data_IF_258950278351
#
_entry.id   IF_258950278351
#
_cell.length_a   1.000
_cell.length_b   1.000
_cell.length_c   1.000
_cell.angle_alpha   90.00
_cell.angle_beta   90.00
_cell.angle_gamma   90.00
#
_symmetry.space_group_name_H-M   'P 1'
#
loop_
_entity.id
_entity.type
_entity.pdbx_description
1 polymer ?
#
# COMPACT_ATOMS: atom_id res chain seq x y z
N UNK A 1 -54.62 40.42 -7.19
CA UNK A 1 -54.44 39.69 -6.09
C UNK A 1 -54.61 37.91 -6.78
N UNK A 2 -53.58 37.41 -7.15
CA UNK A 2 -53.99 35.86 -7.98
C UNK A 2 -55.10 34.92 -6.57
N UNK A 3 -55.77 34.40 -6.79
CA UNK A 3 -56.30 33.65 -5.87
C UNK A 3 -55.93 32.22 -5.40
N UNK A 4 -56.15 32.04 -4.23
CA UNK A 4 -55.70 31.23 -3.57
C UNK A 4 -55.05 29.84 -4.28
N UNK A 5 -55.89 29.02 -5.22
CA UNK A 5 -55.77 28.33 -6.23
C UNK A 5 -54.58 28.16 -6.81
N UNK A 6 -54.35 29.47 -7.65
CA UNK A 6 -53.61 30.04 -8.55
C UNK A 6 -51.77 30.32 -7.84
N UNK A 7 -52.02 30.25 -6.78
CA UNK A 7 -50.63 30.11 -5.51
C UNK A 7 -50.45 28.84 -5.15
N UNK A 8 -51.47 27.97 -4.95
CA UNK A 8 -51.28 26.48 -4.74
C UNK A 8 -50.79 25.51 -5.75
N UNK A 9 -51.17 25.78 -6.89
CA UNK A 9 -50.66 25.32 -8.35
C UNK A 9 -49.17 25.49 -8.07
N UNK A 10 -48.87 26.72 -8.14
CA UNK A 10 -47.54 27.38 -8.58
C UNK A 10 -46.41 27.07 -7.45
N UNK A 11 -46.96 26.74 -6.32
CA UNK A 11 -46.16 26.00 -5.30
C UNK A 11 -46.29 24.09 -5.51
N UNK A 12 -46.94 23.96 -6.09
CA UNK A 12 -46.98 22.26 -6.66
C UNK A 12 -45.96 22.09 -7.40
N UNK A 13 -46.30 22.97 -8.60
CA UNK A 13 -45.25 22.84 -9.38
C UNK A 13 -44.08 23.35 -9.19
N UNK A 14 -43.54 24.03 -8.70
CA UNK A 14 -41.99 24.40 -7.65
C UNK A 14 -41.69 23.31 -6.74
N UNK A 15 -42.55 22.40 -6.10
CA UNK A 15 -41.88 21.34 -5.14
C UNK A 15 -41.44 20.24 -6.02
N UNK A 16 -42.44 20.23 -7.10
CA UNK A 16 -42.28 19.07 -8.27
C UNK A 16 -40.74 18.72 -9.00
N UNK A 17 -40.55 20.61 -9.55
CA UNK A 17 -39.62 20.53 -9.93
C UNK A 17 -38.01 20.69 -9.43
N UNK A 18 -38.46 20.77 -8.05
CA UNK A 18 -37.22 20.84 -6.83
C UNK A 18 -36.91 18.88 -6.25
N UNK A 19 -37.73 18.51 -6.79
CA UNK A 19 -38.24 17.18 -6.20
C UNK A 19 -37.21 16.22 -7.55
N UNK A 20 -37.83 16.70 -8.58
CA UNK A 20 -36.85 16.19 -9.56
C UNK A 20 -35.57 16.73 -10.21
N UNK A 21 -34.88 18.17 -9.73
CA UNK A 21 -33.55 18.52 -9.60
C UNK A 21 -32.77 17.49 -8.86
N UNK A 22 -33.52 17.71 -7.53
CA UNK A 22 -32.70 16.76 -6.59
C UNK A 22 -32.20 15.11 -7.23
N UNK A 23 -33.45 14.46 -7.80
CA UNK A 23 -33.51 13.70 -8.16
C UNK A 23 -32.25 13.13 -8.83
N UNK A 24 -32.48 14.15 -9.93
CA UNK A 24 -31.10 14.36 -11.46
C UNK A 24 -29.31 14.77 -10.52
N UNK A 25 -29.52 15.00 -9.54
CA UNK A 25 -28.80 15.68 -8.99
C UNK A 25 -27.93 14.20 -8.12
N UNK A 26 -28.84 13.22 -7.59
CA UNK A 26 -28.57 12.07 -7.15
C UNK A 26 -28.02 11.09 -8.33
N UNK A 27 -28.69 11.55 -8.94
CA UNK A 27 -28.46 10.29 -10.22
C UNK A 27 -26.70 10.23 -10.90
N UNK A 28 -26.27 11.64 -11.09
CA UNK A 28 -25.34 12.35 -11.33
C UNK A 28 -24.05 11.96 -10.71
N UNK A 29 -24.17 12.35 -8.90
CA UNK A 29 -23.22 11.84 -8.20
C UNK A 29 -23.05 10.73 -8.37
N UNK A 30 -23.96 9.28 -8.08
CA UNK A 30 -23.71 7.86 -8.26
C UNK A 30 -22.96 8.03 -9.34
N UNK A 31 -23.58 8.35 -10.62
CA UNK A 31 -22.89 7.65 -11.96
C UNK A 31 -21.25 7.94 -12.15
N UNK A 32 -21.13 9.56 -11.70
CA UNK A 32 -19.72 10.17 -11.39
C UNK A 32 -18.87 9.21 -11.00
N UNK A 33 -19.73 8.72 -9.10
CA UNK A 33 -18.54 8.15 -8.12
C UNK A 33 -18.71 6.36 -8.68
N UNK A 34 -19.54 6.12 -9.72
CA UNK A 34 -19.28 4.73 -9.88
C UNK A 34 -18.59 4.81 -11.07
N UNK A 35 -18.03 5.73 -12.05
CA UNK A 35 -17.24 5.93 -13.18
C UNK A 35 -15.66 6.18 -12.29
N UNK A 36 -15.68 7.05 -11.07
CA UNK A 36 -14.56 7.49 -10.43
C UNK A 36 -14.06 5.77 -9.84
N UNK A 37 -14.77 4.84 -9.67
CA UNK A 37 -14.36 3.57 -9.05
C UNK A 37 -13.57 2.73 -10.01
N UNK A 38 -14.81 2.65 -10.90
CA UNK A 38 -14.19 2.06 -12.41
C UNK A 38 -12.83 2.41 -12.99
N UNK A 39 -12.33 3.56 -12.97
CA UNK A 39 -11.31 3.74 -13.11
C UNK A 39 -10.33 3.81 -12.30
N UNK A 40 -10.26 3.53 -10.98
CA UNK A 40 -9.27 3.34 -9.87
C UNK A 40 -9.31 1.83 -10.16
N UNK A 41 -10.46 1.18 -10.16
CA UNK A 41 -9.89 -0.44 -10.67
C UNK A 41 -9.02 -0.42 -11.56
N UNK A 42 -9.41 -0.34 -12.86
CA UNK A 42 -7.89 -0.47 -13.90
C UNK A 42 -7.05 -0.11 -13.48
N UNK A 43 -6.84 1.17 -12.86
CA UNK A 43 -5.34 1.70 -12.11
C UNK A 43 -5.06 0.49 -11.49
N UNK A 44 -5.49 -0.21 -10.30
CA UNK A 44 -4.92 -0.79 -9.61
C UNK A 44 -4.66 -2.17 -10.10
N UNK A 45 -5.38 -2.43 -11.27
CA UNK A 45 -4.73 -3.68 -12.09
C UNK A 45 -3.82 -3.28 -13.44
N UNK A 46 -3.50 -2.02 -13.99
CA UNK A 46 -2.53 -1.67 -14.63
C UNK A 46 -1.12 -1.54 -14.53
N UNK A 47 -0.91 -0.87 -12.73
CA UNK A 47 -0.04 -0.50 -11.88
C UNK A 47 0.25 -1.85 -11.46
N UNK A 48 -0.20 -2.74 -11.21
CA UNK A 48 -0.07 -4.04 -10.20
C UNK A 48 0.41 -3.31 -8.80
N UNK A 49 -0.84 -2.51 -8.35
CA UNK A 49 -1.06 -2.32 -7.16
C UNK A 49 -1.90 -3.31 -5.97
N UNK A 50 -2.55 -3.63 -6.77
CA UNK A 50 -3.60 -5.09 -5.84
C UNK A 50 -2.53 -6.03 -5.59
N UNK A 51 -1.81 -6.51 -6.38
CA UNK A 51 -0.65 -7.88 -6.27
C UNK A 51 0.13 -7.17 -5.24
N UNK A 52 0.73 -5.72 -5.33
CA UNK A 52 1.48 -4.75 -3.95
C UNK A 52 0.93 -5.12 -2.57
N UNK A 53 -0.92 -5.13 -2.80
CA UNK A 53 -1.32 -5.34 -1.80
C UNK A 53 -1.32 -6.92 -1.29
N UNK A 54 -1.39 -7.65 -2.00
CA UNK A 54 -1.27 -8.80 -1.71
C UNK A 54 0.04 -9.63 -1.07
N UNK A 55 0.81 -9.03 -1.29
CA UNK A 55 2.01 -9.24 -0.96
C UNK A 55 2.27 -8.65 0.92
N UNK A 56 1.57 -8.18 1.38
CA UNK A 56 0.97 -7.81 2.59
C UNK A 56 1.07 -8.72 3.68
N UNK A 57 -0.20 -10.02 3.05
CA UNK A 57 -0.24 -10.80 3.18
C UNK A 57 0.79 -12.09 3.92
N UNK A 58 1.59 -12.04 2.79
CA UNK A 58 3.00 -12.46 2.64
C UNK A 58 4.28 -12.22 4.39
N UNK A 59 3.75 -10.60 4.63
CA UNK A 59 4.89 -9.71 5.14
C UNK A 59 3.91 -10.28 6.42
N UNK A 60 2.52 -10.74 6.98
CA UNK A 60 2.05 -11.33 8.14
C UNK A 60 2.44 -12.29 8.83
N UNK A 61 2.77 -13.52 7.81
CA UNK A 61 3.47 -14.39 8.53
C UNK A 61 4.50 -14.56 9.27
N UNK A 62 5.14 -13.72 9.67
CA UNK A 62 6.34 -12.89 10.85
C UNK A 62 5.86 -12.01 11.42
N UNK A 63 4.32 -11.46 11.41
CA UNK A 63 4.20 -10.91 12.47
C UNK A 63 4.40 -11.59 14.17
N UNK A 64 4.08 -12.39 14.30
CA UNK A 64 4.59 -13.14 15.67
C UNK A 64 6.01 -12.50 16.15
N UNK A 65 7.00 -12.59 15.62
CA UNK A 65 8.01 -12.50 15.80
C UNK A 65 8.71 -11.23 16.12
N UNK A 66 7.39 -10.64 15.49
CA UNK A 66 7.48 -8.92 16.08
C UNK A 66 6.82 -8.74 17.68
N UNK A 67 6.17 -9.45 18.13
CA UNK A 67 5.94 -9.76 19.49
C UNK A 67 6.41 -10.45 20.22
N UNK A 68 7.85 -11.51 20.03
CA UNK A 68 8.69 -11.92 20.32
C UNK A 68 8.26 -13.01 21.07
N UNK A 69 7.13 -13.70 19.71
CA UNK A 69 6.13 -15.00 19.92
C UNK A 69 6.88 -15.34 18.43
N UNK A 70 6.71 -17.15 18.31
CA UNK A 70 6.59 -17.69 17.22
C UNK A 70 5.34 -18.15 16.32
N UNK A 71 5.29 -17.86 15.41
CA UNK A 71 4.51 -18.40 14.89
C UNK A 71 3.75 -20.17 14.74
N UNK A 72 4.53 -20.83 14.91
CA UNK A 72 4.70 -22.31 15.31
C UNK A 72 4.05 -22.64 16.30
N UNK A 73 3.52 -21.43 17.05
CA UNK A 73 2.68 -21.65 18.46
C UNK A 73 2.10 -21.88 18.36
N UNK A 74 1.09 -21.12 17.63
CA UNK A 74 -0.19 -20.71 16.70
C UNK A 74 -0.74 -22.18 16.01
N UNK A 75 0.36 -22.77 15.44
CA UNK A 75 0.09 -23.75 14.51
C UNK A 75 -0.99 -23.46 12.73
N UNK A 76 -1.67 -24.54 12.33
CA UNK A 76 -2.95 -24.00 11.56
C UNK A 76 -3.74 -22.48 11.97
N UNK A 77 -4.04 -22.40 13.20
CA UNK A 77 -4.94 -21.17 13.44
C UNK A 77 -4.09 -20.37 12.77
N UNK A 78 -2.81 -19.43 13.06
CA UNK A 78 -2.42 -18.99 13.23
C UNK A 78 -2.38 -18.48 11.34
N UNK A 79 -2.58 -19.51 10.29
CA UNK A 79 -2.83 -19.25 9.34
C UNK A 79 -3.57 -18.95 8.90
N UNK A 80 -4.83 -19.33 9.48
CA UNK A 80 -6.06 -19.33 9.17
C UNK A 80 -6.70 -17.65 9.42
N UNK A 81 -5.87 -17.10 10.44
CA UNK A 81 -6.38 -15.92 11.23
C UNK A 81 -5.80 -14.71 9.99
N UNK A 82 -4.02 -14.81 9.77
CA UNK A 82 -3.90 -13.97 8.97
C UNK A 82 -4.21 -13.85 7.32
N UNK A 83 -5.07 -15.39 7.02
CA UNK A 83 -5.50 -15.39 5.43
C UNK A 83 -7.11 -14.20 5.71
N UNK A 84 -7.33 -14.16 7.01
CA UNK A 84 -8.64 -13.92 6.98
C UNK A 84 -8.58 -12.61 7.15
N UNK A 85 -7.53 -12.14 7.88
CA UNK A 85 -7.42 -10.56 8.19
C UNK A 85 -7.07 -10.04 6.89
N UNK A 86 -6.12 -10.55 6.53
CA UNK A 86 -5.48 -9.65 5.32
C UNK A 86 -6.25 -10.57 3.66
N UNK A 87 -7.06 -10.50 4.10
CA UNK A 87 -8.25 -11.52 2.74
C UNK A 87 -7.59 -9.74 1.02
N UNK A 88 -7.06 -10.47 0.43
CA UNK A 88 -7.26 -9.86 -0.74
C UNK A 88 -8.47 -8.71 -1.29
N UNK A 89 -9.66 -9.52 -1.16
CA UNK A 89 -10.89 -8.89 -1.14
C UNK A 89 -10.66 -7.23 -0.30
N UNK A 90 -10.78 -7.32 1.08
CA UNK A 90 -10.58 -6.47 1.99
C UNK A 90 -10.06 -5.46 1.63
N UNK A 91 -8.94 -5.47 1.29
CA UNK A 91 -7.54 -4.61 1.30
C UNK A 91 -7.68 -4.44 -0.04
N UNK A 92 -8.56 -4.77 -1.10
CA UNK A 92 -8.83 -4.08 -2.95
C UNK A 92 -9.95 -3.26 -2.18
N UNK A 93 -10.76 -3.68 -1.48
CA UNK A 93 -12.07 -2.50 -1.11
C UNK A 93 -11.62 -1.06 -0.61
N UNK A 94 -10.44 -1.55 0.32
CA UNK A 94 -9.86 -0.12 1.09
C UNK A 94 -9.43 0.61 0.36
N UNK A 95 -8.28 0.12 -0.44
CA UNK A 95 -7.89 1.01 -1.43
C UNK A 95 -8.72 1.29 -2.19
N UNK A 96 -9.58 0.47 -3.10
CA UNK A 96 -10.28 1.58 -3.99
C UNK A 96 -11.26 2.70 -3.41
N UNK A 97 -11.33 2.45 -2.04
CA UNK A 97 -12.44 3.99 -1.43
C UNK A 97 -10.81 4.54 -1.26
N UNK A 98 -10.11 4.37 -1.00
CA UNK A 98 -8.74 5.68 -0.27
C UNK A 98 -8.96 6.24 -1.67
N UNK A 99 -8.68 5.46 -2.48
CA UNK A 99 -7.91 6.01 -3.67
C UNK A 99 -9.15 6.61 -4.91
N UNK A 100 -9.90 6.11 -4.51
CA UNK A 100 -11.25 7.06 -5.61
C UNK A 100 -11.27 8.28 -4.66
N UNK A 101 -11.25 8.76 -3.17
CA UNK A 101 -11.07 10.05 -2.98
C UNK A 101 -10.01 10.80 -3.07
N UNK A 102 -8.77 10.33 -3.46
CA UNK A 102 -7.43 11.13 -3.73
C UNK A 102 -7.07 10.80 -4.97
N UNK A 103 -7.22 9.65 -5.74
CA UNK A 103 -6.49 10.15 -7.12
C UNK A 103 -7.54 11.25 -8.39
N UNK A 104 -6.77 12.37 -8.52
CA UNK A 104 -7.61 12.73 -9.54
C UNK A 104 -7.64 12.36 -11.33
N UNK A 105 -8.58 12.28 -11.59
CA UNK A 105 -8.61 11.42 -13.14
C UNK A 105 -7.13 11.93 -14.03
N UNK A 106 -6.48 12.84 -13.93
CA UNK A 106 -5.54 13.71 -14.06
C UNK A 106 -4.28 12.82 -14.04
N UNK A 107 -3.84 12.12 -12.53
CA UNK A 107 -3.33 11.31 -12.10
C UNK A 107 -2.88 9.84 -12.55
N UNK A 108 -4.59 9.17 -13.08
CA UNK A 108 -5.09 8.16 -13.04
C UNK A 108 -4.83 7.75 -14.49
N UNK A 109 -5.11 8.65 -15.30
CA UNK A 109 -4.79 8.67 -16.79
C UNK A 109 -3.07 9.15 -17.10
N UNK A 110 -2.37 9.50 -16.08
CA UNK A 110 -1.02 9.78 -16.09
C UNK A 110 -0.05 8.63 -15.53
N UNK A 111 -0.58 7.64 -14.75
CA UNK A 111 -0.46 6.36 -14.30
C UNK A 111 -0.49 5.17 -15.52
N UNK A 112 -1.91 5.11 -15.67
CA UNK A 112 -2.08 4.57 -16.72
C UNK A 112 -1.46 4.21 -18.18
N UNK A 113 -1.22 5.78 -18.48
CA UNK A 113 -0.85 6.12 -19.93
C UNK A 113 0.92 5.40 -20.01
N UNK A 114 1.61 5.25 -18.83
CA UNK A 114 2.80 4.94 -18.45
C UNK A 114 2.71 3.31 -18.71
N UNK A 115 2.27 3.15 -17.66
CA UNK A 115 2.07 1.38 -17.48
C UNK A 115 1.40 0.31 -18.16
N UNK A 116 0.45 0.83 -18.86
CA UNK A 116 0.06 0.53 -20.09
C UNK A 116 0.91 0.74 -21.21
N UNK A 117 1.95 0.95 -21.25
CA UNK A 117 3.45 1.02 -22.56
C UNK A 117 3.86 -0.63 -22.29
N UNK A 118 4.57 -1.11 -23.77
CA UNK A 118 5.14 -1.94 -23.92
C UNK A 118 6.42 -2.49 -22.54
N UNK A 119 6.97 -0.97 -22.26
CA UNK A 119 8.06 -1.17 -20.83
C UNK A 119 6.97 -1.02 -19.85
N UNK A 120 5.89 -0.39 -19.54
CA UNK A 120 5.48 -0.22 -18.44
C UNK A 120 4.30 -1.45 -18.14
N UNK A 121 3.86 -2.52 -18.91
CA UNK A 121 3.71 -3.98 -18.57
C UNK A 121 4.78 -5.01 -18.42
N UNK A 122 5.79 -4.76 -19.39
CA UNK A 122 6.98 -5.50 -18.38
C UNK A 122 7.51 -4.98 -16.95
N UNK A 123 7.82 -4.05 -16.77
CA UNK A 123 8.18 -3.90 -15.49
C UNK A 123 7.00 -4.55 -14.57
N UNK A 124 5.58 -4.22 -14.64
CA UNK A 124 4.74 -4.48 -13.91
C UNK A 124 4.74 -5.88 -13.54
N UNK A 125 5.02 -6.76 -15.11
CA UNK A 125 5.05 -8.30 -14.79
C UNK A 125 6.07 -8.80 -13.76
N UNK A 126 7.08 -8.17 -13.74
CA UNK A 126 8.46 -8.34 -13.14
C UNK A 126 8.59 -8.37 -11.44
N UNK A 127 7.55 -6.36 -11.31
CA UNK A 127 7.46 -6.61 -9.90
C UNK A 127 6.41 -7.38 -9.32
N UNK A 128 5.61 -7.77 -9.90
CA UNK A 128 4.33 -8.40 -9.53
C UNK A 128 5.22 -10.34 -9.61
N UNK A 129 5.83 -10.30 -9.94
CA UNK A 129 6.68 -11.77 -9.40
C UNK A 129 7.47 -11.65 -8.51
N UNK A 130 7.83 -10.51 -8.27
CA UNK A 130 8.66 -10.10 -7.07
C UNK A 130 7.80 -9.93 -5.95
N UNK A 131 6.78 -9.54 -5.79
CA UNK A 131 5.80 -9.27 -4.90
C UNK A 131 5.31 -10.81 -4.29
N UNK A 132 4.83 -11.56 -5.66
CA UNK A 132 4.88 -12.88 -5.12
C UNK A 132 5.56 -13.59 -4.79
N UNK A 133 6.74 -13.76 -4.62
CA UNK A 133 7.76 -14.65 -4.65
C UNK A 133 7.76 -14.75 -2.85
N UNK A 134 7.66 -15.91 -2.34
CA UNK A 134 8.19 -16.74 -1.11
C UNK A 134 9.33 -16.89 -0.74
N UNK A 135 10.02 -16.60 -1.51
CA UNK A 135 11.62 -16.65 -1.38
C UNK A 135 12.27 -15.96 -1.07
N UNK A 136 11.89 -14.73 0.08
CA UNK A 136 12.46 -13.53 0.33
C UNK A 136 14.08 -13.53 0.56
N UNK A 137 14.53 -14.48 0.94
CA UNK A 137 15.92 -14.71 1.64
C UNK A 137 16.63 -14.65 -0.05
N UNK A 138 16.29 -15.82 -0.57
CA UNK A 138 17.04 -15.90 -2.18
C UNK A 138 16.99 -14.35 -2.60
N UNK A 139 15.81 -13.91 -2.65
CA UNK A 139 16.07 -12.61 -3.38
C UNK A 139 16.36 -11.19 -3.04
N UNK A 140 16.62 -11.23 -1.26
CA UNK A 140 17.89 -10.55 -0.66
C UNK A 140 19.33 -10.84 -0.92
N UNK A 141 19.90 -12.33 -0.80
CA UNK A 141 21.07 -12.43 -1.36
C UNK A 141 21.51 -12.18 -2.59
N UNK A 142 20.41 -12.42 -3.53
CA UNK A 142 20.84 -12.33 -5.32
C UNK A 142 20.81 -10.70 -5.44
N UNK A 143 19.95 -10.07 -5.30
CA UNK A 143 20.06 -8.82 -4.80
C UNK A 143 20.90 -8.02 -4.58
N UNK A 144 21.62 -8.44 -3.18
CA UNK A 144 23.21 -8.07 -2.49
C UNK A 144 24.37 -8.83 -3.52
N UNK A 145 24.11 -9.31 -3.87
CA UNK A 145 24.99 -10.43 -4.79
C UNK A 145 25.35 -9.60 -6.37
N UNK A 146 23.91 -9.26 -6.22
CA UNK A 146 24.67 -8.51 -8.03
C UNK A 146 25.03 -6.65 -7.66
N UNK A 147 24.54 -6.19 -6.72
CA UNK A 147 25.31 -4.79 -5.96
C UNK A 147 25.89 -4.82 -5.94
N UNK A 148 26.94 -5.63 -5.00
CA UNK A 148 28.40 -6.26 -4.79
C UNK A 148 29.36 -5.98 -6.03
N UNK A 149 28.58 -6.89 -7.16
CA UNK A 149 29.28 -7.14 -8.66
C UNK A 149 29.23 -6.04 -8.86
N UNK A 150 27.79 -4.78 -9.30
CA UNK A 150 27.58 -3.75 -10.05
C UNK A 150 29.17 -2.37 -9.43
N UNK A 151 28.71 -2.65 -7.85
CA UNK A 151 30.28 -1.76 -7.46
C UNK A 151 31.05 -1.59 -7.42
N UNK A 152 32.12 -3.19 -7.79
CA UNK A 152 33.37 -3.68 -7.77
C UNK A 152 33.62 -3.04 -9.44
N UNK A 153 32.35 -3.55 -10.49
CA UNK A 153 32.94 -3.21 -11.80
C UNK A 153 33.30 -1.53 -12.03
N UNK A 154 32.77 -0.90 -10.64
CA UNK A 154 32.03 0.71 -10.91
C UNK A 154 30.87 1.00 -12.04
N UNK A 155 30.15 -0.05 -12.34
CA UNK A 155 28.92 0.35 -13.14
C UNK A 155 27.91 1.38 -12.63
N UNK A 156 27.92 2.56 -13.65
CA UNK A 156 26.85 3.10 -13.24
C UNK A 156 25.56 3.14 -13.25
N UNK A 157 24.84 1.61 -13.01
CA UNK A 157 23.52 1.37 -12.78
C UNK A 157 23.07 2.01 -11.39
N UNK A 158 24.36 1.51 -10.37
CA UNK A 158 23.97 1.57 -9.34
C UNK A 158 23.47 3.10 -8.67
N UNK A 159 24.13 3.88 -9.39
CA UNK A 159 23.31 5.56 -9.25
C UNK A 159 22.04 5.34 -9.67
N UNK A 160 21.69 4.88 -10.99
CA UNK A 160 20.34 4.78 -11.39
C UNK A 160 19.44 3.44 -10.94
N UNK A 161 19.68 2.73 -9.56
CA UNK A 161 18.97 2.04 -9.23
C UNK A 161 18.56 2.63 -8.21
N UNK A 162 19.53 3.80 -6.89
CA UNK A 162 19.21 4.55 -5.85
C UNK A 162 18.43 5.38 -6.73
N UNK A 163 18.42 6.13 -7.63
CA UNK A 163 17.57 6.98 -8.17
C UNK A 163 15.96 6.85 -8.33
N UNK A 164 16.14 5.77 -9.02
CA UNK A 164 14.75 4.94 -9.14
C UNK A 164 14.05 5.19 -7.91
N UNK A 165 15.03 4.17 -6.68
CA UNK A 165 14.21 3.84 -5.39
C UNK A 165 14.12 5.62 -5.22
N UNK A 166 14.96 6.17 -4.62
CA UNK A 166 14.41 7.63 -4.37
C UNK A 166 13.49 8.50 -4.59
N UNK A 167 12.69 8.41 -6.08
CA UNK A 167 11.79 8.37 -7.00
C UNK A 167 10.48 8.16 -6.63
N UNK A 168 10.86 6.46 -5.71
CA UNK A 168 9.28 5.97 -5.27
C UNK A 168 8.99 6.21 -3.91
N UNK A 169 9.39 7.09 -3.11
CA UNK A 169 9.45 7.18 -1.88
C UNK A 169 10.25 8.78 -1.70
N UNK A 170 9.70 9.88 -2.43
CA UNK A 170 10.02 11.13 -2.90
C UNK A 170 10.07 12.29 -1.77
N UNK A 171 9.21 11.95 -1.05
CA UNK A 171 8.65 12.31 0.25
C UNK A 171 9.41 11.91 1.45
N UNK A 172 9.90 10.74 1.39
CA UNK A 172 10.66 9.80 2.39
C UNK A 172 9.84 9.83 3.43
N UNK A 173 8.84 9.04 3.79
CA UNK A 173 7.51 8.92 4.52
C UNK A 173 7.60 7.47 4.65
N UNK A 174 8.27 6.82 3.92
CA UNK A 174 8.19 4.66 4.53
C UNK A 174 8.68 4.76 5.86
N UNK A 175 9.78 5.61 6.24
CA UNK A 175 10.64 5.03 7.66
C UNK A 175 9.03 5.65 8.29
N UNK A 176 8.86 6.33 8.75
CA UNK A 176 8.11 6.62 9.90
C UNK A 176 6.40 6.21 9.47
N UNK A 177 6.25 5.58 8.26
CA UNK A 177 4.63 5.20 8.37
C UNK A 177 5.51 3.51 8.78
N UNK A 178 5.92 3.36 8.48
CA UNK A 178 6.76 1.33 8.89
C UNK A 178 6.29 1.87 10.47
N UNK A 179 6.81 3.06 11.52
CA UNK A 179 7.02 2.80 12.71
C UNK A 179 5.77 3.04 13.21
N UNK A 180 4.71 3.78 12.39
CA UNK A 180 3.26 3.85 12.77
C UNK A 180 2.82 2.52 13.10
N UNK A 181 3.27 1.83 11.78
CA UNK A 181 2.39 0.37 11.78
C UNK A 181 2.89 -0.37 13.07
N UNK A 182 4.32 -0.42 13.22
CA UNK A 182 4.50 -1.28 14.53
C UNK A 182 4.14 -0.43 15.97
N UNK A 183 4.28 1.24 16.02
CA UNK A 183 3.31 1.16 17.18
C UNK A 183 2.24 0.72 17.78
N UNK A 184 1.35 1.07 16.55
CA UNK A 184 -0.06 0.68 16.34
C UNK A 184 -0.16 -1.02 16.76
N UNK A 185 0.30 -1.73 15.89
CA UNK A 185 0.05 -2.90 15.92
C UNK A 185 0.96 -3.63 17.64
N UNK A 186 2.08 -3.31 18.12
CA UNK A 186 2.72 -3.53 19.62
C UNK A 186 1.33 -3.10 20.63
N UNK A 187 1.09 -1.79 20.30
CA UNK A 187 -0.07 -1.22 21.76
C UNK A 187 -1.38 -1.77 21.13
N UNK A 188 -1.99 -2.28 20.41
CA UNK A 188 -3.00 -3.03 20.46
C UNK A 188 -2.99 -4.49 20.50
N UNK A 189 -1.07 -5.26 20.37
CA UNK A 189 -1.36 -6.43 21.00
C UNK A 189 -1.62 -6.32 22.98
N UNK A 190 -0.59 -5.13 23.37
CA UNK A 190 -0.23 -4.67 24.53
C UNK A 190 -1.92 -4.82 25.10
N UNK A 191 -2.97 -4.00 24.73
CA UNK A 191 -4.12 -3.75 24.84
C UNK A 191 -5.32 -5.04 25.08
N UNK A 192 -4.73 -6.09 23.80
CA UNK A 192 -5.55 -6.94 24.06
C UNK A 192 -5.07 -8.02 24.96
N UNK A 193 -3.86 -7.99 25.73
CA UNK A 193 -3.07 -9.30 26.53
C UNK A 193 -2.36 -9.84 25.68
N UNK A 194 -1.93 -9.54 24.75
CA UNK A 194 -1.18 -11.16 23.74
C UNK A 194 0.46 -10.55 24.55
N UNK A 195 1.06 -9.44 24.43
CA UNK A 195 1.82 -8.99 25.66
C UNK A 195 1.66 -7.89 26.66
N UNK A 196 3.04 -8.15 27.02
CA UNK A 196 3.29 -7.28 28.27
C UNK A 196 4.32 -6.53 27.98
N UNK A 197 3.31 -5.25 28.13
CA UNK A 197 4.54 -3.86 26.98
C UNK A 197 5.16 -3.05 28.53
N UNK A 198 5.66 -2.86 28.89
CA UNK A 198 6.62 -2.01 30.07
C UNK A 198 6.55 -0.49 29.43
N UNK A 199 6.54 -0.32 28.40
CA UNK A 199 6.81 1.13 27.85
C UNK A 199 5.32 1.92 27.45
N UNK A 200 4.85 2.97 28.02
CA UNK A 200 3.76 4.00 26.99
C UNK A 200 4.14 4.03 25.80
N UNK A 201 2.80 4.80 25.08
CA UNK A 201 2.95 4.74 23.48
C UNK A 201 4.11 5.67 23.22
N UNK A 202 4.27 6.87 24.38
CA UNK A 202 4.95 7.85 24.21
C UNK A 202 6.54 7.48 24.03
N UNK A 203 7.07 6.68 25.01
CA UNK A 203 8.36 6.39 25.13
C UNK A 203 8.81 5.44 24.40
N UNK A 204 7.43 4.38 23.54
CA UNK A 204 7.42 3.57 22.41
C UNK A 204 8.00 3.81 21.41
N UNK A 205 7.50 5.44 21.29
CA UNK A 205 7.43 6.67 19.85
C UNK A 205 8.95 7.20 20.12
N UNK A 206 8.82 7.56 20.94
CA UNK A 206 10.44 8.01 20.93
C UNK A 206 12.09 6.79 20.95
N UNK A 207 11.64 5.43 21.58
CA UNK A 207 12.61 4.73 21.56
C UNK A 207 12.73 4.25 19.26
N UNK A 208 11.64 3.97 18.74
CA UNK A 208 11.64 4.38 17.58
C UNK A 208 12.13 5.24 17.05
N UNK A 209 12.18 6.50 17.31
CA UNK A 209 12.76 7.71 16.68
C UNK A 209 14.26 7.84 16.70
N UNK A 210 14.56 7.25 17.70
CA UNK A 210 16.13 7.16 17.80
C UNK A 210 17.13 6.10 16.99
N UNK A 211 15.88 5.16 16.77
CA UNK A 211 16.30 4.08 15.82
C UNK A 211 16.00 4.31 13.91
N UNK A 212 15.22 5.43 13.51
CA UNK A 212 15.15 5.94 12.62
C UNK A 212 16.03 6.27 11.31
N UNK A 213 17.41 6.31 11.45
CA UNK A 213 18.85 6.51 11.12
C UNK A 213 19.11 5.00 10.53
N UNK A 214 18.93 3.96 11.40
CA UNK A 214 19.50 2.62 11.26
C UNK A 214 17.98 1.90 10.49
N UNK A 215 16.75 2.32 10.79
CA UNK A 215 15.71 2.32 9.87
C UNK A 215 16.07 2.04 8.32
N UNK A 216 15.97 3.68 8.55
CA UNK A 216 16.62 4.23 6.88
C UNK A 216 17.45 3.35 5.90
N UNK A 217 18.77 3.42 6.88
CA UNK A 217 19.85 2.99 6.08
C UNK A 217 19.19 1.27 5.21
N UNK A 218 18.92 0.38 6.59
CA UNK A 218 18.48 -0.71 6.33
C UNK A 218 17.35 -0.51 5.09
N UNK A 219 16.54 -0.30 4.96
CA UNK A 219 15.56 0.18 4.01
C UNK A 219 16.38 0.58 2.44
N UNK A 220 17.10 1.25 2.55
CA UNK A 220 17.99 1.92 1.04
C UNK A 220 18.64 0.64 0.74
N UNK A 221 19.13 0.34 1.64
CA UNK A 221 20.48 -1.41 1.62
C UNK A 221 19.47 -2.49 1.01
N UNK A 222 18.37 -2.64 1.62
CA UNK A 222 17.26 -3.88 0.84
C UNK A 222 16.52 -3.31 -0.38
N UNK A 223 16.21 -1.88 -0.32
CA UNK A 223 15.74 -1.40 -1.37
C UNK A 223 16.72 -1.86 -2.72
N UNK A 224 17.85 -1.25 -2.38
CA UNK A 224 19.06 -1.40 -3.68
C UNK A 224 19.09 -2.77 -4.23
N UNK A 225 19.12 -3.89 -3.20
CA UNK A 225 18.88 -5.20 -3.44
C UNK A 225 17.84 -5.31 -4.15
N UNK A 226 16.67 -5.31 -3.31
CA UNK A 226 15.41 -5.52 -4.25
C UNK A 226 15.09 -5.33 -5.80
N UNK A 227 15.75 -4.25 -5.86
CA UNK A 227 15.99 -3.28 -7.33
C UNK A 227 16.45 -3.74 -8.02
N UNK A 228 17.83 -3.96 -7.61
CA UNK A 228 18.72 -5.49 -8.60
C UNK A 228 18.57 -6.11 -8.80
N UNK A 229 17.72 -7.16 -7.77
CA UNK A 229 17.24 -8.60 -8.54
C UNK A 229 15.76 -8.26 -9.40
N UNK A 230 14.69 -7.66 -9.00
CA UNK A 230 13.72 -6.99 -9.69
C UNK A 230 14.15 -6.82 -11.17
N UNK A 231 14.98 -5.71 -11.36
CA UNK A 231 15.10 -5.12 -13.02
C UNK A 231 16.55 -5.94 -13.52
N UNK A 232 17.04 -6.76 -13.16
CA UNK A 232 18.25 -7.52 -13.39
C UNK A 232 17.97 -7.60 -15.02
N UNK A 233 17.02 -8.45 -15.66
CA UNK A 233 16.52 -8.55 -17.07
C UNK A 233 17.03 -7.21 -17.96
N UNK A 234 16.72 -5.75 -17.14
CA UNK A 234 16.31 -4.48 -18.00
C UNK A 234 18.02 -4.14 -18.51
N UNK A 235 17.89 -3.49 -19.66
CA UNK A 235 19.07 -2.81 -19.69
C UNK A 235 19.08 -1.13 -19.57
N UNK A 236 20.18 -0.70 -18.96
CA UNK A 236 20.11 0.19 -18.17
C UNK A 236 19.47 1.48 -19.12
N UNK A 237 19.34 1.46 -20.41
CA UNK A 237 18.44 2.58 -21.11
C UNK A 237 16.54 1.96 -20.57
N UNK A 238 16.49 1.32 -20.22
CA UNK A 238 15.15 0.30 -19.91
C UNK A 238 14.95 1.11 -18.26
N UNK A 239 15.84 1.07 -17.55
CA UNK A 239 15.53 1.55 -16.25
C UNK A 239 15.71 3.47 -16.03
N UNK A 240 16.73 4.16 -16.87
CA UNK A 240 16.78 5.33 -17.08
C UNK A 240 15.56 5.63 -17.43
N UNK A 241 14.88 5.12 -18.31
CA UNK A 241 12.94 5.20 -18.59
C UNK A 241 12.23 5.14 -17.83
N UNK A 242 12.43 4.35 -16.71
CA UNK A 242 11.57 4.29 -15.75
C UNK A 242 12.35 5.52 -15.02
N UNK A 243 13.19 5.09 -14.16
CA UNK A 243 13.69 6.56 -13.53
C UNK A 243 12.90 7.74 -14.01
N UNK A 244 12.91 8.30 -14.86
CA UNK A 244 13.02 9.79 -15.83
C UNK A 244 11.28 9.59 -15.28
N UNK A 245 10.50 8.49 -15.56
CA UNK A 245 9.06 8.04 -15.58
C UNK A 245 8.68 8.37 -13.98
N UNK A 246 9.25 7.56 -12.89
CA UNK A 246 8.79 8.14 -11.71
C UNK A 246 9.49 9.23 -11.19
N UNK A 247 10.82 10.38 -11.62
CA UNK A 247 10.67 11.52 -11.17
C UNK A 247 9.91 12.64 -11.52
N UNK A 248 9.50 12.40 -12.64
CA UNK A 248 7.61 13.09 -12.76
C UNK A 248 6.72 13.34 -11.79
N UNK A 249 6.84 14.57 -11.52
CA UNK A 249 6.10 15.51 -10.35
C UNK A 249 4.96 14.55 -10.12
N UNK A 250 3.80 14.11 -11.00
CA UNK A 250 2.50 13.75 -11.47
C UNK A 250 3.00 12.46 -10.75
N UNK A 251 4.03 11.38 -11.17
CA UNK A 251 3.87 10.20 -10.87
C UNK A 251 4.71 9.81 -9.30
N UNK A 252 5.48 10.88 -9.07
CA UNK A 252 5.75 11.00 -7.39
C UNK A 252 4.36 11.14 -6.44
N UNK A 253 3.11 12.18 -6.79
CA UNK A 253 2.57 12.20 -5.99
C UNK A 253 1.95 11.09 -6.39
N UNK A 254 1.23 10.18 -7.48
CA UNK A 254 0.92 8.83 -7.38
C UNK A 254 1.51 7.78 -6.39
N UNK A 255 2.69 8.01 -6.17
CA UNK A 255 3.45 6.84 -5.92
C UNK A 255 3.52 7.32 -4.04
N UNK A 256 3.36 8.98 -3.89
CA UNK A 256 2.81 9.29 -2.63
C UNK A 256 1.55 8.71 -2.09
N UNK A 257 0.39 8.71 -2.31
CA UNK A 257 -0.85 8.03 -2.47
C UNK A 257 -1.01 6.81 -2.17
N UNK A 258 -0.29 6.10 -3.33
CA UNK A 258 -0.19 4.69 -2.81
C UNK A 258 0.58 3.96 -1.90
N UNK A 259 1.88 4.82 -1.67
CA UNK A 259 2.23 4.14 -0.31
C UNK A 259 1.40 4.49 1.26
N UNK A 260 1.16 5.51 0.97
CA UNK A 260 0.23 6.57 1.80
C UNK A 260 -1.05 5.33 2.38
N UNK A 261 -1.66 4.80 1.20
CA UNK A 261 -2.69 3.96 1.29
C UNK A 261 -2.16 2.45 2.06
N UNK A 262 -1.32 2.28 1.09
CA UNK A 262 -0.56 0.59 1.43
C UNK A 262 -0.50 0.62 3.30
N UNK A 263 0.25 1.69 3.76
CA UNK A 263 0.47 1.80 5.02
C UNK A 263 -0.23 1.58 6.22
N UNK A 264 -1.45 2.58 5.40
CA UNK A 264 -2.66 2.88 5.94
C UNK A 264 -3.72 1.31 6.05
N UNK A 265 -3.47 0.66 5.26
CA UNK A 265 -3.92 -0.37 4.55
C UNK A 265 -3.22 -1.55 5.87
N UNK A 266 -1.67 -1.75 5.84
CA UNK A 266 -0.90 -2.34 6.83
C UNK A 266 -1.22 -2.06 8.33
N UNK A 267 -1.44 -0.66 8.70
CA UNK A 267 -1.77 -0.04 10.04
C UNK A 267 -3.58 -1.06 10.64
N UNK A 268 -3.64 -1.35 10.13
CA UNK A 268 -5.28 -1.14 10.03
C UNK A 268 -5.35 -2.88 10.44
N UNK A 269 -4.77 -3.38 9.10
CA UNK A 269 -4.79 -4.94 9.13
C UNK A 269 -3.99 -5.64 10.11
N UNK A 270 -2.93 -4.81 10.58
CA UNK A 270 -1.78 -5.42 11.53
C UNK A 270 -2.69 -4.51 13.03
N UNK A 271 -3.21 -4.17 13.50
CA UNK A 271 -3.86 -3.91 14.72
C UNK A 271 -5.61 -4.99 14.80
N UNK A 272 -5.85 -4.86 14.02
CA UNK A 272 -7.20 -5.80 13.93
C UNK A 272 -6.33 -7.83 14.27
N UNK A 273 -5.41 -8.00 13.64
CA UNK A 273 -4.59 -8.98 13.99
C UNK A 273 -4.31 -9.23 15.42
N UNK A 274 -3.54 -8.09 15.86
CA UNK A 274 -3.00 -8.15 17.31
C UNK A 274 -4.28 -8.28 18.45
N UNK A 275 -5.46 -7.84 18.11
CA UNK A 275 -6.49 -7.59 18.86
C UNK A 275 -7.11 -9.24 18.92
N UNK A 276 -7.20 -9.68 17.51
CA UNK A 276 -7.63 -11.48 17.05
C UNK A 276 -6.74 -12.35 17.64
N UNK A 277 -5.32 -12.49 17.55
CA UNK A 277 -4.58 -13.14 18.35
C UNK A 277 -4.37 -13.51 19.59
N UNK A 278 -5.54 -12.11 20.65
CA UNK A 278 -5.54 -12.77 21.85
C UNK A 278 -6.80 -14.09 21.96
N UNK A 279 -7.46 -14.22 21.05
CA UNK A 279 -8.37 -15.31 20.97
C UNK A 279 -7.92 -16.49 20.22
N UNK A 280 -6.91 -16.61 20.15
CA UNK A 280 -5.67 -18.01 19.82
C UNK A 280 -5.28 -18.50 20.92
N UNK A 281 -5.02 -19.57 21.08
CA UNK A 281 -4.72 -20.84 21.79
C UNK A 281 -3.72 -21.54 21.61
N UNK A 282 -2.32 -21.25 22.17
CA UNK A 282 -1.31 -22.05 21.85
C UNK A 282 -1.74 -23.25 21.59
N UNK A 283 -0.92 -23.68 20.78
CA UNK A 283 -1.30 -25.67 20.30
C UNK A 283 -0.97 -26.43 21.70
N UNK A 284 -1.61 -27.00 22.14
CA UNK A 284 -1.03 -28.45 23.04
C UNK A 284 0.06 -28.73 22.63
N UNK A 285 1.29 -29.00 23.04
CA UNK A 285 1.92 -29.80 22.33
C UNK A 285 1.51 -31.98 23.08
N UNK A 286 0.74 -32.56 21.83
CA UNK A 286 0.66 -33.77 21.78
C UNK A 286 1.72 -34.58 21.91
#
# INVERSE_FOLDING_TARGET
>A
MLSLENQMRVLKLISLLVFTAVMMASFNASAAQAKDRAEVERFLNVTGFDVSLDSIRLSAKSAPMMLGLDADDFGYQWTLLANDIFASEIMREMALDMLSEALSAELLEHAVGFYASELGERLVEVENASHLSDDNELKSESGEAIVDGLIRIGSPRIELLKRMNAASDAAGTSVRAIQEVQVRFLMAAAGAGVIELSLDEADLREMLRNEEAELRFSLQASGLAGAAYTYQAFSDSEVEEYTKALENPKMQKIYDLMNAVQFSIMADRYEELAVRMATLQPSEDL
#
